data_IF_096124749957
#
_entry.id   IF_096124749957
#
_cell.length_a   1.000
_cell.length_b   1.000
_cell.length_c   1.000
_cell.angle_alpha   90.00
_cell.angle_beta   90.00
_cell.angle_gamma   90.00
#
_symmetry.space_group_name_H-M   'P 1'
#
loop_
_entity.id
_entity.type
_entity.pdbx_description
1 polymer ?
#
# COMPACT_ATOMS: atom_id res chain seq x y z
N UNK A 1 -13.25 -7.55 -10.04
CA UNK A 1 -12.09 -8.58 -10.54
C UNK A 1 -12.78 -9.09 -11.88
N UNK A 2 -13.74 -9.44 -12.42
CA UNK A 2 -13.83 -9.70 -13.71
C UNK A 2 -13.74 -8.44 -14.87
N UNK A 3 -14.24 -7.41 -14.41
CA UNK A 3 -13.99 -5.96 -14.91
C UNK A 3 -12.41 -5.44 -14.83
N UNK A 4 -11.52 -5.77 -13.76
CA UNK A 4 -10.57 -5.88 -13.63
C UNK A 4 -9.67 -6.56 -14.55
N UNK A 5 -10.08 -7.55 -14.60
CA UNK A 5 -9.40 -8.42 -16.06
C UNK A 5 -9.47 -8.38 -17.37
N UNK A 6 -10.92 -7.78 -17.45
CA UNK A 6 -10.78 -7.14 -18.79
C UNK A 6 -10.08 -5.99 -19.19
N UNK A 7 -10.04 -4.91 -18.12
CA UNK A 7 -9.31 -3.80 -18.54
C UNK A 7 -7.24 -3.99 -18.58
N UNK A 8 -7.00 -5.21 -17.65
CA UNK A 8 -5.70 -5.69 -18.30
C UNK A 8 -5.85 -6.25 -19.41
N UNK A 9 -6.60 -6.92 -19.83
CA UNK A 9 -6.45 -7.50 -21.11
C UNK A 9 -6.52 -6.19 -22.33
N UNK A 10 -7.25 -5.18 -22.17
CA UNK A 10 -7.24 -4.26 -23.41
C UNK A 10 -6.06 -3.18 -23.19
N UNK A 11 -5.67 -2.80 -21.81
CA UNK A 11 -4.21 -2.35 -21.83
C UNK A 11 -3.28 -3.27 -22.23
N UNK A 12 -2.74 -4.67 -22.08
CA UNK A 12 -2.01 -5.37 -22.83
C UNK A 12 -1.02 -5.20 -21.24
N UNK A 13 -1.62 -5.56 -19.97
CA UNK A 13 -0.88 -4.96 -18.96
C UNK A 13 -1.41 -4.62 -17.47
N UNK A 14 -0.96 -4.90 -16.49
CA UNK A 14 -1.27 -5.02 -15.73
C UNK A 14 -1.59 -3.82 -14.76
N UNK A 15 -1.58 -2.67 -15.16
CA UNK A 15 -1.27 -1.34 -15.03
C UNK A 15 -3.11 -0.53 -14.62
N UNK A 16 -4.05 -1.28 -14.87
CA UNK A 16 -5.19 -1.05 -14.79
C UNK A 16 -5.39 -1.10 -13.45
N UNK A 17 -5.31 -2.46 -12.66
CA UNK A 17 -5.18 -2.88 -11.39
C UNK A 17 -3.82 -3.04 -10.51
N UNK A 18 -2.82 -2.58 -10.78
CA UNK A 18 -1.96 -3.24 -10.10
C UNK A 18 -0.91 -1.96 -10.27
N UNK A 19 -0.73 -1.09 -9.15
CA UNK A 19 0.48 -0.27 -9.04
C UNK A 19 1.35 -0.32 -7.63
N UNK A 20 1.52 0.72 -6.82
CA UNK A 20 2.20 0.90 -5.69
C UNK A 20 1.91 0.22 -4.59
N UNK A 21 0.57 0.14 -4.42
CA UNK A 21 0.32 -0.78 -3.74
C UNK A 21 0.22 -2.54 -3.71
N UNK A 22 0.40 -3.25 -4.57
CA UNK A 22 0.85 -4.34 -5.66
C UNK A 22 2.22 -4.29 -5.08
N UNK A 23 3.17 -3.49 -5.69
CA UNK A 23 4.15 -3.39 -5.37
C UNK A 23 5.05 -3.44 -3.71
N UNK A 24 3.94 -3.12 -2.85
CA UNK A 24 4.28 -3.10 -1.55
C UNK A 24 4.06 -4.96 -0.75
N UNK A 25 2.87 -5.16 -1.32
CA UNK A 25 2.42 -6.24 -1.18
C UNK A 25 3.30 -7.44 -1.49
N UNK A 26 3.94 -7.25 -2.74
CA UNK A 26 5.00 -8.24 -3.53
C UNK A 26 6.12 -8.21 -2.19
N UNK A 27 6.86 -7.17 -1.83
CA UNK A 27 8.24 -6.97 -0.83
C UNK A 27 7.54 -7.25 0.38
N UNK A 28 6.33 -7.59 0.76
CA UNK A 28 5.73 -8.03 2.26
C UNK A 28 5.83 -9.56 1.76
N UNK A 29 5.42 -9.88 0.75
CA UNK A 29 5.46 -11.54 0.66
C UNK A 29 7.12 -12.35 0.00
N UNK A 30 8.22 -11.66 0.13
CA UNK A 30 9.50 -11.90 0.07
C UNK A 30 10.19 -11.06 1.40
N UNK A 31 9.59 -11.00 1.92
CA UNK A 31 10.27 -10.12 3.54
C UNK A 31 9.84 -10.65 4.58
N UNK A 32 8.20 -11.33 4.67
CA UNK A 32 7.64 -12.01 5.64
C UNK A 32 7.96 -13.55 5.46
N UNK A 33 8.08 -14.18 6.67
CA UNK A 33 8.18 -15.68 6.63
C UNK A 33 7.29 -16.13 6.43
N UNK A 34 5.63 -15.81 6.86
CA UNK A 34 4.29 -15.84 6.41
C UNK A 34 3.53 -14.87 5.93
N UNK A 35 3.62 -15.25 4.41
CA UNK A 35 2.52 -13.80 3.85
C UNK A 35 1.30 -13.80 4.85
N UNK A 36 0.51 -12.64 4.69
CA UNK A 36 -0.50 -12.17 5.29
C UNK A 36 -1.43 -12.44 3.98
N UNK A 37 -2.73 -12.43 4.07
CA UNK A 37 -4.20 -12.67 3.05
C UNK A 37 -3.27 -10.89 1.85
N UNK A 38 -3.34 -11.32 0.81
CA UNK A 38 -2.82 -10.72 -0.84
C UNK A 38 -3.68 -9.51 -0.27
N UNK A 39 -4.90 -9.58 -0.66
CA UNK A 39 -6.23 -8.28 -0.70
C UNK A 39 -5.80 -7.31 0.73
N UNK A 40 -5.51 -7.94 1.46
CA UNK A 40 -5.33 -7.21 3.26
C UNK A 40 -4.04 -6.42 3.20
N UNK A 41 -2.52 -7.13 2.26
CA UNK A 41 -1.60 -6.23 2.07
C UNK A 41 -1.77 -4.88 1.11
N UNK A 42 -2.54 -5.41 -0.27
CA UNK A 42 -2.65 -4.66 -1.05
C UNK A 42 -3.77 -3.44 -0.44
N UNK A 43 -4.63 -3.85 0.25
CA UNK A 43 -5.13 -2.62 1.04
C UNK A 43 -4.70 -1.69 2.07
N UNK A 44 -3.61 -2.04 2.69
CA UNK A 44 -2.54 -1.42 3.35
C UNK A 44 -1.69 -0.20 2.87
N UNK A 45 -1.51 -1.58 1.53
CA UNK A 45 -0.35 -0.48 0.73
C UNK A 45 -1.03 0.57 -0.46
N UNK A 46 -2.41 0.02 -0.58
CA UNK A 46 -2.90 1.67 -1.41
C UNK A 46 -3.39 2.58 -0.08
N UNK A 47 -3.55 2.51 1.32
CA UNK A 47 -3.38 3.71 2.25
C UNK A 47 -2.11 4.35 1.92
N UNK A 48 -1.13 3.27 2.11
CA UNK A 48 0.12 3.84 2.29
C UNK A 48 0.61 4.92 0.94
N UNK A 49 0.32 4.43 -0.42
CA UNK A 49 0.15 4.82 -1.68
C UNK A 49 -0.61 6.15 -1.66
N UNK A 50 -1.71 6.08 -0.88
CA UNK A 50 -2.49 7.32 -0.79
C UNK A 50 -1.69 8.42 0.02
N UNK A 51 -1.44 8.18 0.86
CA UNK A 51 -0.64 9.07 2.09
C UNK A 51 0.72 9.30 1.40
N UNK A 52 1.04 8.59 0.47
CA UNK A 52 2.35 8.76 0.10
C UNK A 52 2.52 10.53 -0.83
N UNK A 53 0.94 10.08 -1.42
CA UNK A 53 0.67 11.03 -2.90
C UNK A 53 0.42 12.43 -2.56
N UNK A 54 0.36 12.34 -1.19
CA UNK A 54 0.19 13.35 -0.35
C UNK A 54 -1.43 14.08 0.12
N UNK A 55 -2.09 13.07 -0.44
CA UNK A 55 -3.78 12.92 0.17
C UNK A 55 -4.03 12.67 1.34
N UNK A 56 -4.78 13.36 2.05
CA UNK A 56 -5.01 13.35 3.14
C UNK A 56 -6.61 13.22 3.85
N UNK A 57 -7.67 12.87 2.36
CA UNK A 57 -9.15 12.96 2.39
C UNK A 57 -9.54 11.41 4.08
N UNK A 58 -10.63 11.80 4.20
CA UNK A 58 -10.89 11.10 5.48
C UNK A 58 -11.52 10.15 5.19
N UNK A 59 -12.00 10.09 3.77
CA UNK A 59 -13.44 9.52 3.74
C UNK A 59 -12.60 7.85 3.20
N UNK A 60 -11.40 7.63 2.57
CA UNK A 60 -10.58 6.40 2.82
C UNK A 60 -10.69 5.83 4.12
N UNK A 61 -9.71 6.02 4.97
CA UNK A 61 -9.75 5.78 6.28
C UNK A 61 -11.30 5.77 6.92
N UNK A 62 -11.78 6.35 6.92
CA UNK A 62 -13.48 5.91 7.36
C UNK A 62 -13.97 4.72 6.69
N UNK A 63 -13.70 4.90 5.05
CA UNK A 63 -14.44 3.24 4.53
C UNK A 63 -13.62 2.29 4.76
N UNK A 64 -12.24 2.24 5.08
CA UNK A 64 -11.11 1.41 5.53
C UNK A 64 -11.68 0.57 6.91
N UNK A 65 -12.12 1.54 7.73
CA UNK A 65 -13.03 1.02 9.00
C UNK A 65 -14.04 0.81 8.96
N UNK A 66 -14.83 1.34 7.94
CA UNK A 66 -16.66 1.02 8.23
C UNK A 66 -16.54 -0.51 7.51
N UNK A 67 -15.79 -0.85 6.37
CA UNK A 67 -15.64 -2.26 5.98
C UNK A 67 -14.96 -3.01 6.76
N UNK A 68 -13.70 -2.84 7.63
CA UNK A 68 -13.16 -3.93 8.73
C UNK A 68 -11.54 -3.93 8.04
N UNK A 69 -11.03 -2.96 7.12
CA UNK A 69 -9.86 -3.35 6.36
C UNK A 69 -8.53 -2.82 7.08
N UNK A 70 -7.78 -3.36 7.19
CA UNK A 70 -6.13 -2.60 7.73
C UNK A 70 -6.27 -1.40 7.76
N UNK A 71 -5.91 -0.20 8.49
CA UNK A 71 -5.59 1.24 8.24
C UNK A 71 -4.37 0.91 8.97
N UNK A 72 -3.74 0.12 10.18
CA UNK A 72 -2.35 -0.19 10.08
C UNK A 72 -1.64 -1.65 9.83
N UNK A 73 -0.63 -1.56 10.31
CA UNK A 73 0.13 -2.55 9.93
C UNK A 73 -0.42 -3.69 10.88
N UNK A 74 -0.24 -3.28 12.23
CA UNK A 74 -0.59 -3.89 13.26
C UNK A 74 -2.12 -5.23 13.03
N UNK A 75 -2.96 -4.26 11.97
CA UNK A 75 -4.41 -4.68 12.15
C UNK A 75 -3.78 -6.80 11.54
N UNK A 76 -3.01 -6.66 10.47
CA UNK A 76 -2.64 -7.87 9.47
C UNK A 76 -1.29 -8.20 10.66
N UNK A 77 -0.88 -7.55 11.50
CA UNK A 77 0.22 -8.86 12.39
C UNK A 77 1.36 -8.34 11.82
N UNK A 78 1.50 -7.29 10.87
CA UNK A 78 3.06 -7.01 10.25
C UNK A 78 3.53 -5.49 11.37
N UNK A 79 4.90 -5.69 11.79
CA UNK A 79 5.59 -4.96 12.17
C UNK A 79 5.63 -3.68 11.55
N UNK A 80 5.48 -2.28 12.24
CA UNK A 80 5.74 -1.06 11.14
C UNK A 80 6.85 -1.36 10.36
N UNK A 81 8.13 -1.60 11.49
CA UNK A 81 9.65 -1.84 10.64
C UNK A 81 9.49 -2.79 9.07
N UNK A 82 8.72 -3.66 9.65
CA UNK A 82 8.70 -4.52 7.99
C UNK A 82 8.26 -4.05 7.15
N UNK A 83 6.49 -3.45 7.21
CA UNK A 83 5.92 -2.14 6.39
C UNK A 83 6.68 -1.52 6.04
N UNK A 84 7.53 -0.62 6.41
CA UNK A 84 8.50 0.53 6.37
C UNK A 84 9.16 -0.27 5.44
N UNK A 85 10.07 -0.91 5.72
CA UNK A 85 10.93 -1.85 4.62
C UNK A 85 10.71 -2.21 3.32
N UNK A 86 9.10 -2.65 2.94
CA UNK A 86 8.12 -2.90 2.27
C UNK A 86 7.82 -1.82 1.24
N UNK A 87 7.82 -0.99 2.07
CA UNK A 87 7.52 0.22 1.16
C UNK A 87 8.67 0.88 0.64
N UNK A 88 9.56 0.85 0.77
CA UNK A 88 11.27 1.44 0.60
C UNK A 88 12.02 0.22 -0.73
N UNK A 89 11.57 -1.48 -0.68
CA UNK A 89 11.96 -1.89 -1.23
C UNK A 89 10.91 -2.31 -2.67
N UNK A 90 9.84 -2.15 -2.30
CA UNK A 90 8.51 -2.39 -3.63
C UNK A 90 9.27 -1.96 -4.56
N UNK A 91 9.70 -0.74 -4.80
CA UNK A 91 9.60 -0.21 -6.39
C UNK A 91 10.79 -1.59 -7.21
N UNK A 92 11.66 -2.57 -6.28
CA UNK A 92 12.71 -3.21 -6.86
C UNK A 92 11.90 -4.68 -7.87
N UNK A 93 10.65 -4.56 -6.80
CA UNK A 93 10.01 -5.61 -7.40
C UNK A 93 9.10 -5.88 -8.76
N UNK A 94 9.42 -4.42 -8.87
CA UNK A 94 9.00 -4.90 -10.27
C UNK A 94 10.16 -2.92 -11.51
N UNK A 95 11.44 -3.79 -11.52
CA UNK A 95 11.98 -2.38 -12.06
C UNK A 95 10.91 -2.17 -13.85
N UNK A 96 11.10 -0.52 -13.27
CA UNK A 96 11.01 -0.22 -15.57
C UNK A 96 9.54 0.29 -14.57
N UNK A 97 8.83 -0.26 -13.67
CA UNK A 97 7.17 0.51 -13.12
C UNK A 97 7.06 1.72 -12.22
N UNK A 98 6.98 2.73 -13.32
CA UNK A 98 6.98 4.25 -12.24
C UNK A 98 5.57 3.99 -11.22
N UNK A 99 5.78 4.26 -10.18
CA UNK A 99 4.82 5.18 -9.19
C UNK A 99 5.17 5.64 -8.27
N UNK A 100 4.25 6.05 -6.89
CA UNK A 100 4.65 6.92 -6.53
C UNK A 100 5.90 6.82 -5.51
N UNK A 101 6.21 5.32 -5.20
CA UNK A 101 7.63 4.76 -4.20
C UNK A 101 9.37 5.65 -5.04
N UNK A 102 8.67 6.11 -6.87
CA UNK A 102 9.62 6.56 -6.67
C UNK A 102 9.63 7.87 -6.66
N UNK A 103 9.14 8.32 -6.03
CA UNK A 103 8.98 10.00 -5.48
C UNK A 103 9.73 9.88 -3.88
N UNK A 104 10.20 8.56 -3.24
CA UNK A 104 10.44 8.27 -1.84
C UNK A 104 11.35 9.51 -1.51
N UNK A 105 11.35 10.01 -0.55
CA UNK A 105 12.36 10.72 0.33
C UNK A 105 12.08 10.68 1.86
N UNK A 106 12.69 10.98 2.56
CA UNK A 106 13.15 10.65 4.26
C UNK A 106 11.45 11.41 4.77
N UNK A 107 11.38 12.57 3.83
CA UNK A 107 10.50 13.19 4.62
C UNK A 107 9.11 12.95 4.15
N UNK A 108 9.05 11.87 3.36
CA UNK A 108 7.78 11.71 2.70
C UNK A 108 7.68 10.12 3.49
N UNK A 109 8.10 9.28 4.17
CA UNK A 109 8.42 8.37 4.71
C UNK A 109 8.40 8.49 6.23
N UNK A 110 8.41 9.89 6.47
CA UNK A 110 8.33 10.19 8.27
C UNK A 110 6.70 10.27 7.99
N UNK A 111 6.05 11.31 7.04
CA UNK A 111 4.90 11.24 7.46
C UNK A 111 4.28 10.33 6.94
N UNK A 112 4.37 9.14 6.60
CA UNK A 112 4.24 8.29 6.22
C UNK A 112 3.66 7.67 7.65
N UNK A 113 5.08 7.10 8.29
CA UNK A 113 4.75 6.75 10.02
C UNK A 113 3.96 7.62 10.71
N UNK A 114 3.90 8.89 10.64
CA UNK A 114 3.23 9.41 11.00
C UNK A 114 1.39 9.32 10.71
N UNK A 115 1.30 9.28 10.02
CA UNK A 115 -0.21 9.09 9.40
C UNK A 115 -0.76 7.30 9.86
N UNK A 116 0.33 6.71 10.06
CA UNK A 116 -0.19 4.91 10.66
C UNK A 116 -0.36 5.09 12.55
N UNK A 117 0.28 6.32 13.05
CA UNK A 117 0.40 6.77 14.27
C UNK A 117 -1.00 7.44 14.90
N UNK A 118 -1.56 8.06 13.54
CA UNK A 118 -2.66 9.26 13.97
C UNK A 118 -3.41 8.41 13.43
N UNK A 119 -3.83 6.82 13.87
CA UNK A 119 -4.78 6.28 13.97
C UNK A 119 -6.38 7.10 14.52
N UNK A 120 -5.95 7.96 15.65
CA UNK A 120 -6.72 8.49 16.40
C UNK A 120 -6.74 10.41 15.32
N UNK A 121 -6.25 11.07 14.73
CA UNK A 121 -5.69 12.26 14.45
C UNK A 121 -6.49 12.59 13.32
N UNK A 122 -7.14 11.46 12.59
CA UNK A 122 -8.42 11.57 11.26
C UNK A 122 -9.53 11.70 12.32
N UNK A 123 -9.65 11.99 13.40
CA UNK A 123 -10.76 12.62 13.86
C UNK A 123 -11.03 14.25 13.68
#
# INVERSE_FOLDING_TARGET
>A
LVLSGFAMEMAGSSRPASGSEHLISHALDRLLPQPRPHGLQVALGTLAAFLLRGDRSRDLVRFYRAVGLPTVPADIGISEGDFMTAVMEGRATRPGRWTVLDRLSPERLERLREGFHDGDSIQ
#
